data_IF_114555811777
#
_entry.id   IF_114555811777
#
_cell.length_a   1.000
_cell.length_b   1.000
_cell.length_c   1.000
_cell.angle_alpha   90.00
_cell.angle_beta   90.00
_cell.angle_gamma   90.00
#
_symmetry.space_group_name_H-M   'P 1'
#
loop_
_entity.id
_entity.type
_entity.pdbx_description
1 polymer ?
#
# COMPACT_ATOMS: atom_id res chain seq x y z
N UNK A 1 -40.11 -12.01 -8.39
CA UNK A 1 -40.52 -11.07 -8.51
C UNK A 1 -41.25 -9.88 -7.48
N UNK A 2 -40.01 -9.04 -6.46
CA UNK A 2 -40.71 -8.13 -5.88
C UNK A 2 -39.92 -7.21 -5.43
N UNK A 3 -40.75 -6.16 -6.22
CA UNK A 3 -40.42 -4.87 -6.21
C UNK A 3 -39.15 -3.85 -5.02
N UNK A 4 -38.64 -3.40 -5.70
CA UNK A 4 -37.63 -2.60 -4.32
C UNK A 4 -38.40 -1.44 -4.39
N UNK A 5 -39.03 -1.16 -3.24
CA UNK A 5 -39.71 0.02 -2.58
C UNK A 5 -38.95 1.26 -2.83
N UNK A 6 -38.15 1.96 -3.18
CA UNK A 6 -37.44 3.05 -3.70
C UNK A 6 -38.33 3.91 -3.68
N UNK A 7 -38.28 4.99 -2.81
CA UNK A 7 -39.17 5.91 -2.53
C UNK A 7 -38.13 6.90 -3.75
N UNK A 8 -39.01 6.50 -5.08
CA UNK A 8 -38.61 7.62 -6.09
C UNK A 8 -39.24 8.82 -6.03
N UNK A 9 -38.64 9.64 -5.93
CA UNK A 9 -38.42 11.06 -5.92
C UNK A 9 -37.95 11.51 -7.08
N UNK A 10 -39.09 12.16 -7.61
CA UNK A 10 -39.15 12.40 -9.78
C UNK A 10 -38.14 12.89 -10.03
N UNK A 11 -37.06 12.74 -9.88
CA UNK A 11 -35.23 12.36 -10.15
C UNK A 11 -34.89 11.56 -10.62
N UNK A 12 -35.42 10.16 -9.93
CA UNK A 12 -34.64 8.87 -10.30
C UNK A 12 -33.35 8.91 -9.86
N UNK A 13 -33.34 9.27 -8.69
CA UNK A 13 -31.89 9.01 -7.58
C UNK A 13 -32.28 8.41 -6.56
N UNK A 14 -31.86 7.08 -6.59
CA UNK A 14 -32.22 6.13 -5.00
C UNK A 14 -31.40 7.21 -4.33
N UNK A 15 -32.36 7.62 -2.85
CA UNK A 15 -32.02 7.77 -1.67
C UNK A 15 -32.26 7.47 -1.07
N UNK A 16 -30.86 7.17 0.51
CA UNK A 16 -30.76 6.19 1.21
C UNK A 16 -31.47 6.12 2.42
N UNK A 17 -32.69 5.23 2.82
CA UNK A 17 -33.38 5.48 3.54
C UNK A 17 -33.40 4.35 4.71
N UNK A 18 -33.87 4.10 6.25
CA UNK A 18 -33.39 3.52 7.20
C UNK A 18 -34.45 1.94 6.71
N UNK A 19 -34.79 1.82 6.36
CA UNK A 19 -35.92 0.61 5.33
C UNK A 19 -34.79 -0.19 4.73
N UNK A 20 -34.45 1.03 3.73
CA UNK A 20 -33.27 0.22 3.38
C UNK A 20 -32.26 -0.56 3.41
N UNK A 21 -31.67 0.21 4.48
CA UNK A 21 -30.09 0.17 5.05
C UNK A 21 -30.68 -1.30 5.98
N UNK A 22 -31.27 -1.08 7.05
CA UNK A 22 -32.12 -2.25 7.73
C UNK A 22 -31.98 -3.59 6.61
N UNK A 23 -32.67 -3.55 6.12
CA UNK A 23 -32.92 -4.69 4.43
C UNK A 23 -31.52 -5.08 3.89
N UNK A 24 -30.67 -4.41 3.72
CA UNK A 24 -29.35 -4.46 3.57
C UNK A 24 -28.77 -5.16 4.66
N UNK A 25 -29.09 -4.47 5.79
CA UNK A 25 -28.01 -5.31 6.76
C UNK A 25 -28.91 -7.06 7.11
N UNK A 26 -29.53 -7.13 7.18
CA UNK A 26 -30.53 -8.12 6.75
C UNK A 26 -30.07 -9.61 5.91
N UNK A 27 -29.71 -8.75 4.62
CA UNK A 27 -29.07 -9.65 3.44
C UNK A 27 -27.81 -9.75 3.93
N UNK A 28 -26.88 -9.31 4.37
CA UNK A 28 -25.33 -9.39 5.11
C UNK A 28 -25.74 -10.19 6.52
N UNK A 29 -26.38 -10.78 6.64
CA UNK A 29 -26.27 -11.33 8.48
C UNK A 29 -26.13 -10.44 9.24
N UNK A 30 -26.86 -9.25 9.22
CA UNK A 30 -26.23 -8.26 10.23
C UNK A 30 -27.64 -7.89 11.37
N UNK A 31 -27.38 -7.28 12.47
CA UNK A 31 -28.47 -6.83 13.13
C UNK A 31 -29.92 -6.50 12.82
N UNK A 32 -31.25 -6.61 12.91
CA UNK A 32 -32.50 -5.97 12.63
C UNK A 32 -32.44 -4.70 13.47
N UNK A 33 -31.56 -4.73 14.65
CA UNK A 33 -31.57 -3.57 15.61
C UNK A 33 -30.13 -2.26 14.91
N UNK A 34 -30.66 -1.28 14.45
CA UNK A 34 -29.18 -0.33 14.13
C UNK A 34 -27.93 0.21 14.99
N UNK A 35 -28.41 0.19 15.99
CA UNK A 35 -27.20 0.09 17.30
C UNK A 35 -26.27 -0.68 17.75
N UNK A 36 -27.06 -2.19 17.19
CA UNK A 36 -25.50 -3.46 17.34
C UNK A 36 -24.72 -3.70 16.04
N UNK A 37 -25.14 -2.53 14.94
CA UNK A 37 -23.97 -2.92 13.67
C UNK A 37 -22.91 -1.96 13.45
N UNK A 38 -22.40 -2.53 13.94
CA UNK A 38 -20.24 -2.05 13.89
C UNK A 38 -20.06 -1.44 12.33
N UNK A 39 -20.54 -2.78 11.66
CA UNK A 39 -20.43 -2.96 9.96
C UNK A 39 -21.30 -2.91 9.10
N UNK A 40 -21.13 -1.57 8.36
CA UNK A 40 -22.48 -1.33 7.67
C UNK A 40 -22.08 -1.28 5.74
N UNK A 41 -22.53 -2.06 5.37
CA UNK A 41 -21.96 -2.66 3.63
C UNK A 41 -22.91 -2.05 2.79
N UNK A 42 -23.05 -1.02 2.54
CA UNK A 42 -23.52 -0.17 1.54
C UNK A 42 -23.44 0.11 0.21
N UNK A 43 -21.82 -0.64 -0.34
CA UNK A 43 -21.69 -0.57 -1.95
C UNK A 43 -22.23 -1.35 -2.62
N UNK A 44 -22.26 -0.15 -4.06
CA UNK A 44 -22.86 -0.93 -5.30
C UNK A 44 -25.02 -1.38 -5.67
N UNK A 45 -25.33 0.27 -4.34
CA UNK A 45 -26.67 0.46 -4.46
C UNK A 45 -27.19 1.59 -5.08
N UNK A 46 -26.43 2.62 -5.83
CA UNK A 46 -26.45 3.48 -6.55
C UNK A 46 -27.15 5.01 -5.62
N UNK A 47 -26.93 4.80 -4.41
CA UNK A 47 -27.25 6.18 -3.41
C UNK A 47 -27.00 7.49 -4.01
N UNK A 48 -27.82 8.22 -4.45
CA UNK A 48 -27.30 9.64 -4.70
C UNK A 48 -26.93 10.55 -3.41
N UNK A 49 -27.84 10.49 -2.45
CA UNK A 49 -27.28 10.69 -1.06
C UNK A 49 -27.55 10.18 0.19
N UNK A 50 -26.71 10.37 1.02
CA UNK A 50 -26.79 9.63 2.45
C UNK A 50 -28.39 10.01 3.65
N UNK A 51 -28.97 8.98 3.90
CA UNK A 51 -30.07 9.19 4.86
C UNK A 51 -30.43 8.13 5.22
N UNK A 52 -31.21 8.36 6.64
CA UNK A 52 -31.88 7.12 7.64
C UNK A 52 -30.30 6.83 8.17
N UNK A 53 -29.24 6.96 8.14
CA UNK A 53 -28.48 6.72 9.50
C UNK A 53 -28.15 7.08 11.42
N UNK A 54 -28.87 7.96 11.18
CA UNK A 54 -28.86 8.48 12.94
C UNK A 54 -29.31 7.67 13.88
N UNK A 55 -29.79 6.27 13.20
CA UNK A 55 -30.15 5.16 14.08
C UNK A 55 -28.99 4.48 14.52
N UNK A 56 -27.87 4.58 13.56
CA UNK A 56 -26.59 3.68 13.50
C UNK A 56 -25.57 4.11 14.72
N UNK A 57 -26.09 4.92 15.82
CA UNK A 57 -24.90 5.00 16.88
C UNK A 57 -23.59 4.44 16.92
N UNK A 58 -23.78 2.80 16.81
CA UNK A 58 -22.89 1.87 17.02
C UNK A 58 -21.68 1.84 15.75
N UNK A 59 -22.17 2.30 14.64
CA UNK A 59 -20.94 1.98 13.38
C UNK A 59 -19.95 2.54 13.81
N UNK A 60 -18.76 1.54 13.36
CA UNK A 60 -17.41 2.11 13.75
C UNK A 60 -16.65 1.92 12.19
N UNK A 61 -17.30 1.01 11.51
CA UNK A 61 -16.75 1.33 9.62
C UNK A 61 -17.92 1.35 8.77
N UNK A 62 -17.85 2.25 7.77
CA UNK A 62 -19.17 2.12 6.60
C UNK A 62 -18.54 2.50 5.75
N UNK A 63 -18.81 1.61 4.36
CA UNK A 63 -18.80 0.92 2.82
C UNK A 63 -19.42 1.86 1.98
N UNK A 64 -19.52 2.82 1.21
CA UNK A 64 -20.49 3.37 0.41
C UNK A 64 -19.69 3.49 -0.67
N UNK A 65 -18.70 2.69 -1.00
CA UNK A 65 -18.41 2.47 -2.55
C UNK A 65 -18.89 2.50 -3.47
N UNK A 66 -18.82 2.99 -4.50
CA UNK A 66 -19.45 2.75 -5.98
C UNK A 66 -20.82 3.25 -5.77
N UNK A 67 -21.29 4.18 -5.49
CA UNK A 67 -22.64 4.75 -5.24
C UNK A 67 -22.34 5.95 -6.26
N UNK A 68 -23.39 7.05 -6.30
CA UNK A 68 -23.21 8.05 -6.88
C UNK A 68 -24.00 9.60 -5.86
N UNK A 69 -22.86 9.16 -4.62
CA UNK A 69 -22.97 10.34 -3.59
C UNK A 69 -22.20 11.71 -4.10
N UNK A 70 -22.88 12.77 -4.24
CA UNK A 70 -22.64 14.07 -4.12
C UNK A 70 -22.17 14.91 -3.02
N UNK A 71 -23.11 14.28 -1.83
CA UNK A 71 -23.05 15.08 -0.57
C UNK A 71 -22.74 13.96 0.74
N UNK A 72 -22.24 14.20 1.61
CA UNK A 72 -21.89 13.86 2.74
C UNK A 72 -22.63 14.06 3.96
N UNK A 73 -24.06 15.51 3.86
CA UNK A 73 -24.66 15.28 5.15
C UNK A 73 -25.26 13.76 5.41
N UNK A 74 -25.96 13.96 6.65
CA UNK A 74 -26.72 12.41 7.36
C UNK A 74 -25.53 12.08 7.95
N UNK A 75 -24.52 12.08 8.28
CA UNK A 75 -23.86 11.08 8.44
C UNK A 75 -23.53 11.80 10.35
N UNK A 76 -24.08 12.87 10.64
CA UNK A 76 -24.00 13.87 11.88
C UNK A 76 -23.91 12.28 13.06
N UNK A 77 -25.43 11.52 13.17
CA UNK A 77 -24.88 10.58 14.15
C UNK A 77 -23.84 9.32 14.73
N UNK A 78 -22.80 9.64 13.64
CA UNK A 78 -21.81 8.18 13.51
C UNK A 78 -20.75 8.79 13.94
N UNK A 79 -20.80 9.19 15.60
CA UNK A 79 -19.86 9.82 16.35
C UNK A 79 -18.63 8.60 16.59
N UNK A 80 -19.25 7.32 16.35
CA UNK A 80 -17.83 6.11 16.50
C UNK A 80 -17.51 6.01 15.44
N UNK A 81 -17.43 6.58 13.85
CA UNK A 81 -17.22 6.42 13.11
C UNK A 81 -15.25 5.88 12.63
N UNK A 82 -14.83 5.21 13.23
CA UNK A 82 -13.60 4.80 12.41
C UNK A 82 -12.87 4.86 11.29
N UNK A 83 -13.37 4.07 10.68
CA UNK A 83 -13.65 3.94 8.86
C UNK A 83 -14.21 4.12 7.97
N UNK A 84 -14.31 5.03 7.22
CA UNK A 84 -15.25 5.43 5.98
C UNK A 84 -14.69 5.44 4.54
N UNK A 85 -15.29 4.62 3.58
CA UNK A 85 -15.21 3.98 2.49
C UNK A 85 -16.43 4.66 1.45
N UNK A 86 -15.57 5.90 0.64
CA UNK A 86 -16.17 6.25 -0.76
C UNK A 86 -15.60 6.72 -1.96
N UNK A 87 -15.09 5.11 -1.64
CA UNK A 87 -14.29 5.06 -3.11
C UNK A 87 -15.38 5.21 -4.46
N UNK A 88 -14.94 5.59 -6.06
CA UNK A 88 -15.89 6.10 -6.97
C UNK A 88 -17.51 6.08 -6.76
N UNK A 89 -17.46 7.23 -6.18
CA UNK A 89 -18.67 8.17 -6.27
C UNK A 89 -18.30 9.86 -6.84
N UNK A 90 -19.08 10.73 -6.70
CA UNK A 90 -19.47 11.92 -7.65
C UNK A 90 -19.05 12.94 -6.66
N UNK A 91 -18.29 12.57 -5.51
CA UNK A 91 -17.88 14.61 -4.81
C UNK A 91 -17.11 15.40 -5.49
N UNK A 92 -17.32 16.15 -5.67
CA UNK A 92 -16.39 17.56 -5.92
C UNK A 92 -15.40 17.69 -4.91
N UNK A 93 -16.32 18.03 -3.46
CA UNK A 93 -16.23 18.69 -2.29
C UNK A 93 -15.89 17.88 -1.01
N UNK A 94 -15.52 17.83 0.23
CA UNK A 94 -15.55 17.44 1.58
C UNK A 94 -16.17 18.28 2.77
N UNK A 95 -17.10 19.80 2.18
CA UNK A 95 -17.48 20.67 2.75
C UNK A 95 -18.67 19.85 4.04
N UNK A 96 -19.60 19.27 3.16
CA UNK A 96 -20.47 18.13 3.62
C UNK A 96 -20.16 17.08 4.60
N UNK A 97 -18.99 17.14 4.71
CA UNK A 97 -18.76 15.66 5.72
C UNK A 97 -18.65 16.76 7.49
N UNK A 98 -19.44 15.81 8.07
CA UNK A 98 -19.73 16.55 9.43
C UNK A 98 -18.31 16.07 10.37
N UNK A 99 -18.61 16.34 11.22
CA UNK A 99 -17.74 16.39 12.21
C UNK A 99 -17.46 15.05 13.04
N UNK A 100 -16.90 14.40 12.66
CA UNK A 100 -16.20 12.73 12.80
C UNK A 100 -14.81 12.41 13.62
N UNK A 101 -15.33 13.07 15.26
CA UNK A 101 -14.38 12.90 16.20
C UNK A 101 -13.57 11.77 16.23
N UNK A 102 -13.90 10.52 15.64
CA UNK A 102 -13.25 8.89 16.05
C UNK A 102 -12.57 8.85 14.65
N UNK A 103 -12.88 9.58 13.46
CA UNK A 103 -12.41 8.60 12.17
C UNK A 103 -10.88 8.68 11.72
N UNK A 104 -10.59 7.66 11.83
CA UNK A 104 -9.18 7.34 11.82
C UNK A 104 -8.16 7.28 10.03
N UNK A 105 -9.54 6.41 9.25
CA UNK A 105 -9.35 6.66 8.07
C UNK A 105 -10.36 6.77 7.24
N UNK A 106 -9.87 7.39 5.86
CA UNK A 106 -11.05 7.94 5.09
C UNK A 106 -10.76 7.58 3.71
N UNK A 107 -11.32 7.16 2.93
CA UNK A 107 -11.28 6.69 1.68
C UNK A 107 -11.65 7.17 0.44
N UNK A 108 -11.65 8.39 -0.24
CA UNK A 108 -12.49 9.38 -1.32
C UNK A 108 -11.88 8.95 -2.30
N UNK A 109 -10.97 8.32 -2.71
CA UNK A 109 -10.49 7.86 -4.55
C UNK A 109 -11.43 7.91 -5.47
N UNK A 110 -10.85 7.86 -6.18
CA UNK A 110 -11.72 7.77 -7.65
C UNK A 110 -13.50 8.81 -7.70
N UNK A 111 -12.70 10.19 -6.88
CA UNK A 111 -13.93 11.21 -6.95
C UNK A 111 -13.93 12.54 -8.07
N UNK A 112 -14.44 13.51 -7.70
CA UNK A 112 -14.04 14.79 -8.35
C UNK A 112 -13.39 15.44 -7.92
N UNK A 113 -12.70 15.48 -6.52
CA UNK A 113 -12.77 16.13 -5.39
C UNK A 113 -11.38 17.08 -6.04
N UNK A 114 -11.67 18.70 -5.91
CA UNK A 114 -11.05 19.62 -6.39
C UNK A 114 -9.93 19.91 -5.15
N UNK A 115 -10.56 20.49 -3.83
CA UNK A 115 -9.91 20.79 -2.27
C UNK A 115 -10.59 19.97 -1.13
N UNK A 116 -9.52 19.73 -0.66
CA UNK A 116 -9.37 19.49 0.77
C UNK A 116 -9.80 19.75 1.85
N UNK A 117 -10.83 21.36 1.75
CA UNK A 117 -10.31 22.24 2.74
C UNK A 117 -11.65 22.10 3.63
N UNK A 118 -11.57 21.93 5.07
CA UNK A 118 -12.40 21.50 6.11
C UNK A 118 -12.57 20.03 6.81
N UNK A 119 -11.26 19.47 6.08
CA UNK A 119 -11.27 17.81 6.60
C UNK A 119 -10.62 18.11 7.83
N UNK A 120 -9.59 19.23 7.88
CA UNK A 120 -9.12 19.01 9.24
C UNK A 120 -9.84 19.21 10.80
N UNK A 121 -11.02 20.24 10.66
CA UNK A 121 -12.32 19.90 11.20
C UNK A 121 -13.48 19.07 11.40
N UNK A 122 -13.25 18.56 10.42
CA UNK A 122 -14.60 17.18 10.10
C UNK A 122 -13.71 16.09 11.11
N UNK A 123 -12.10 15.43 10.62
CA UNK A 123 -11.62 14.54 11.32
C UNK A 123 -10.16 14.84 11.58
N UNK A 124 -10.03 15.35 12.42
CA UNK A 124 -9.04 15.83 13.32
C UNK A 124 -8.09 14.83 14.00
N UNK A 125 -8.69 13.03 13.97
CA UNK A 125 -7.47 12.01 14.28
C UNK A 125 -7.18 11.46 13.27
N UNK A 126 -7.62 11.80 11.94
CA UNK A 126 -7.21 11.46 10.83
C UNK A 126 -6.05 10.92 10.20
N UNK A 127 -5.61 9.26 10.29
CA UNK A 127 -4.48 8.78 10.32
C UNK A 127 -4.37 8.41 8.53
N UNK A 128 -4.94 7.97 7.77
CA UNK A 128 -4.98 7.48 6.68
C UNK A 128 -5.96 7.90 5.74
N UNK A 129 -5.32 8.97 4.67
CA UNK A 129 -6.39 9.60 3.79
C UNK A 129 -5.60 9.02 2.44
N UNK A 130 -6.98 8.23 1.85
CA UNK A 130 -6.97 7.66 0.42
C UNK A 130 -7.70 8.83 -0.27
N UNK A 131 -7.00 9.60 -1.42
CA UNK A 131 -7.26 10.60 -2.38
C UNK A 131 -7.43 9.94 -3.76
N UNK A 132 -6.57 9.38 -4.13
CA UNK A 132 -6.04 8.79 -5.24
C UNK A 132 -6.93 8.87 -6.11
N UNK A 133 -6.70 9.13 -7.59
CA UNK A 133 -7.87 8.70 -8.69
C UNK A 133 -8.64 10.79 -8.55
N UNK A 134 -8.46 11.44 -7.65
CA UNK A 134 -9.02 13.04 -7.91
C UNK A 134 -8.72 14.26 -8.73
N UNK A 135 -8.84 15.52 -8.75
CA UNK A 135 -8.79 16.80 -9.12
C UNK A 135 -7.89 17.40 -8.62
N UNK A 136 -7.38 16.79 -7.24
CA UNK A 136 -7.00 17.52 -6.00
C UNK A 136 -5.25 18.72 -6.84
N UNK A 137 -5.43 19.80 -6.51
CA UNK A 137 -4.51 20.90 -7.85
C UNK A 137 -3.35 21.45 -6.37
N UNK A 138 -4.33 21.27 -5.28
CA UNK A 138 -3.38 21.90 -3.79
C UNK A 138 -4.03 20.78 -2.90
N UNK A 139 -3.03 20.86 -1.82
CA UNK A 139 -3.62 19.95 -0.50
C UNK A 139 -3.44 20.89 0.56
N UNK A 140 -4.75 21.61 0.58
CA UNK A 140 -5.10 22.95 1.27
C UNK A 140 -5.98 22.44 2.25
N UNK A 141 -5.98 22.16 3.67
CA UNK A 141 -6.72 21.51 4.35
C UNK A 141 -6.66 20.89 4.89
N UNK A 142 -5.11 19.83 4.62
CA UNK A 142 -4.20 19.08 5.52
C UNK A 142 -3.58 19.56 6.24
N UNK A 143 -2.91 20.79 6.49
CA UNK A 143 -2.20 21.55 7.62
C UNK A 143 -2.70 21.12 8.67
N UNK A 144 -3.96 20.81 8.99
CA UNK A 144 -4.18 20.58 10.84
C UNK A 144 -4.32 19.36 10.84
N UNK A 145 -3.70 18.69 10.09
CA UNK A 145 -4.37 16.57 10.55
C UNK A 145 -2.72 16.49 11.24
N UNK A 146 -2.60 16.57 12.22
CA UNK A 146 -1.20 16.69 13.14
C UNK A 146 -1.05 14.92 13.15
N UNK A 147 -1.84 13.87 13.20
CA UNK A 147 -2.24 12.37 13.28
C UNK A 147 -1.99 12.03 12.19
N UNK A 148 -1.33 12.27 11.08
CA UNK A 148 -1.45 11.33 9.53
C UNK A 148 -0.54 11.09 9.62
N UNK A 149 -0.61 9.61 9.00
CA UNK A 149 0.56 8.45 8.45
C UNK A 149 0.56 8.34 7.14
N UNK A 150 -0.61 8.08 6.74
CA UNK A 150 -0.52 7.45 5.43
C UNK A 150 -1.18 8.73 4.73
N UNK A 151 -0.74 9.07 3.77
CA UNK A 151 -1.63 9.91 2.63
C UNK A 151 -1.03 9.73 1.26
N UNK A 152 -2.48 9.13 0.43
CA UNK A 152 -2.33 9.09 -0.60
C UNK A 152 -3.18 10.05 -2.21
N UNK A 153 -2.36 10.54 -2.78
CA UNK A 153 -2.73 11.72 -3.38
C UNK A 153 -2.34 11.25 -4.54
N UNK A 154 -2.16 10.09 -5.45
CA UNK A 154 -1.77 9.63 -6.63
C UNK A 154 -3.23 9.93 -7.49
N UNK A 155 -1.72 9.94 -8.90
CA UNK A 155 -3.32 10.55 -9.96
C UNK A 155 -4.45 11.70 -10.08
N UNK A 156 -4.10 12.72 -9.26
CA UNK A 156 -4.42 14.00 -9.13
C UNK A 156 -3.56 15.19 -9.97
N UNK A 157 -3.70 16.15 -10.01
CA UNK A 157 -3.65 17.67 -10.77
C UNK A 157 -2.53 18.52 -10.09
N UNK A 158 -1.62 17.49 -8.98
CA UNK A 158 -0.59 18.58 -8.09
C UNK A 158 0.63 18.93 -9.22
N UNK A 159 0.49 20.39 -9.48
CA UNK A 159 1.62 20.69 -10.60
C UNK A 159 2.67 21.07 -9.53
N UNK A 160 2.74 21.61 -8.61
CA UNK A 160 3.79 22.61 -7.61
C UNK A 160 4.67 21.54 -6.70
N UNK A 161 5.71 21.09 -6.33
CA UNK A 161 6.24 20.78 -5.63
C UNK A 161 6.45 21.61 -4.60
N UNK A 162 6.75 22.58 -4.35
CA UNK A 162 7.57 23.53 -3.38
C UNK A 162 6.44 23.93 -2.58
N UNK A 163 4.98 24.11 -3.12
CA UNK A 163 3.70 24.63 -2.08
C UNK A 163 3.59 23.04 -1.61
N UNK A 164 3.33 22.12 -2.36
CA UNK A 164 2.65 20.67 -1.75
C UNK A 164 3.38 20.20 -0.78
N UNK A 165 4.85 20.56 -0.64
CA UNK A 165 6.14 19.94 0.32
C UNK A 165 5.60 21.41 1.33
N UNK A 166 5.19 22.49 1.64
CA UNK A 166 5.21 23.10 1.97
C UNK A 166 3.82 23.23 3.30
N UNK A 167 2.70 22.72 2.49
CA UNK A 167 1.45 21.77 3.08
C UNK A 167 1.89 21.01 4.28
N UNK A 168 2.49 20.30 3.74
CA UNK A 168 2.71 18.53 4.67
C UNK A 168 3.69 18.67 5.14
N UNK A 169 4.52 20.18 5.35
CA UNK A 169 5.71 20.86 6.87
C UNK A 169 5.59 20.19 8.15
N UNK A 170 4.01 20.44 8.32
CA UNK A 170 3.58 19.90 10.06
C UNK A 170 3.67 18.15 9.98
N UNK A 171 3.99 17.78 8.90
CA UNK A 171 3.36 15.89 8.80
C UNK A 171 4.58 14.93 8.62
N UNK A 172 6.04 16.05 8.78
CA UNK A 172 7.20 15.67 8.36
C UNK A 172 8.12 14.53 9.34
N UNK A 173 7.46 14.62 10.59
CA UNK A 173 7.66 13.65 11.90
C UNK A 173 6.61 12.71 11.74
N UNK A 174 5.52 12.63 10.93
CA UNK A 174 4.64 11.61 11.96
C UNK A 174 4.25 11.16 10.26
N UNK A 175 4.47 11.41 9.06
CA UNK A 175 3.62 10.62 7.70
C UNK A 175 4.91 9.71 7.63
N UNK A 176 4.51 8.33 7.38
CA UNK A 176 5.09 7.11 6.74
C UNK A 176 5.17 7.00 5.83
N UNK A 177 3.78 6.54 4.79
CA UNK A 177 3.36 6.48 3.45
C UNK A 177 2.56 7.40 3.12
N UNK A 178 3.44 8.17 1.28
CA UNK A 178 2.99 9.33 0.79
C UNK A 178 3.43 8.66 -0.43
N UNK A 179 2.07 8.49 -1.51
CA UNK A 179 1.58 7.85 -2.40
C UNK A 179 1.37 9.41 -3.66
N UNK A 180 2.19 10.27 -4.85
CA UNK A 180 2.31 11.49 -4.78
C UNK A 180 2.04 10.84 -7.00
N UNK A 181 2.79 9.52 -6.93
CA UNK A 181 2.56 8.84 -8.36
C UNK A 181 1.22 9.45 -9.50
N UNK A 182 1.29 9.60 -10.58
CA UNK A 182 0.11 10.18 -11.46
C UNK A 182 0.14 11.67 -11.28
N UNK A 183 0.65 12.21 -10.41
CA UNK A 183 0.67 13.46 -10.55
C UNK A 183 1.47 14.55 -11.48
N UNK A 184 0.92 15.95 -12.14
CA UNK A 184 2.10 16.46 -13.47
C UNK A 184 3.43 17.14 -12.16
N UNK A 185 3.61 17.39 -10.60
CA UNK A 185 4.64 17.80 -10.01
C UNK A 185 5.64 16.11 -10.19
N UNK A 186 4.93 15.31 -10.32
CA UNK A 186 6.43 13.62 -11.09
C UNK A 186 6.93 14.20 -12.18
N UNK A 187 6.51 14.56 -13.38
CA UNK A 187 6.91 14.73 -14.37
C UNK A 187 7.69 16.16 -14.73
N UNK A 188 7.65 17.08 -13.83
CA UNK A 188 7.90 18.61 -13.92
C UNK A 188 9.37 18.22 -13.50
N UNK A 189 9.29 17.53 -12.27
CA UNK A 189 10.34 17.92 -11.30
C UNK A 189 11.24 16.88 -11.20
N UNK A 190 12.43 16.47 -11.81
CA UNK A 190 13.77 15.06 -11.79
C UNK A 190 14.17 15.51 -10.50
N UNK A 191 14.00 14.11 -9.76
CA UNK A 191 14.67 13.78 -8.68
C UNK A 191 13.73 14.32 -7.65
N UNK A 192 12.72 14.54 -7.83
CA UNK A 192 11.47 14.67 -6.63
C UNK A 192 11.61 13.43 -5.79
N UNK A 193 11.74 12.41 -6.24
CA UNK A 193 12.02 11.68 -5.03
C UNK A 193 12.83 11.30 -4.34
N UNK A 194 14.59 12.02 -4.33
CA UNK A 194 15.30 12.58 -3.48
C UNK A 194 14.95 13.38 -2.69
N UNK A 195 14.11 14.50 -3.09
CA UNK A 195 13.73 15.86 -2.27
C UNK A 195 12.83 15.60 -1.34
N UNK A 196 12.08 14.76 -1.57
CA UNK A 196 11.01 14.08 -0.96
C UNK A 196 11.40 13.54 0.17
N UNK A 197 12.14 12.28 0.46
CA UNK A 197 13.01 11.44 1.21
C UNK A 197 13.90 12.46 2.08
N UNK A 198 14.40 13.17 1.48
CA UNK A 198 15.57 13.81 2.46
C UNK A 198 14.56 14.78 3.08
N UNK A 199 13.47 15.74 2.45
CA UNK A 199 12.31 16.40 3.21
C UNK A 199 11.65 15.59 4.55
N UNK A 200 11.47 14.02 4.46
CA UNK A 200 10.41 13.53 5.56
C UNK A 200 11.21 12.47 5.80
N UNK A 201 11.46 12.64 6.90
CA UNK A 201 13.02 11.68 7.66
C UNK A 201 12.10 10.33 8.28
N UNK A 202 10.23 10.76 8.53
CA UNK A 202 9.77 9.37 8.90
C UNK A 202 9.01 8.39 7.93
N UNK A 203 9.28 8.75 6.72
CA UNK A 203 8.83 8.27 5.41
C UNK A 203 9.54 6.85 5.30
N UNK A 204 8.71 5.80 5.50
CA UNK A 204 8.83 4.52 5.09
C UNK A 204 8.75 4.05 3.59
N UNK A 205 7.70 4.84 3.13
CA UNK A 205 7.11 4.54 1.32
C UNK A 205 7.07 5.79 0.90
N UNK A 206 7.14 5.56 -0.31
CA UNK A 206 6.97 6.68 -1.22
C UNK A 206 6.84 6.07 -2.42
N UNK A 207 5.35 6.24 -3.41
CA UNK A 207 4.72 5.69 -4.53
C UNK A 207 4.95 4.13 -3.93
N UNK A 208 5.67 3.49 -5.50
CA UNK A 208 5.18 2.17 -5.02
C UNK A 208 6.46 1.18 -4.69
N UNK A 209 7.85 2.16 -4.23
CA UNK A 209 8.83 1.50 -3.42
C UNK A 209 9.41 2.20 -2.06
N UNK A 210 9.49 1.09 -1.51
CA UNK A 210 10.24 1.46 -0.14
C UNK A 210 11.27 2.36 0.34
N UNK A 211 11.60 2.99 0.99
CA UNK A 211 12.79 3.98 1.10
C UNK A 211 13.47 3.46 2.10
N UNK A 212 14.49 3.01 1.85
CA UNK A 212 15.89 2.28 2.32
C UNK A 212 16.56 2.93 2.58
N UNK A 213 17.45 3.05 4.02
CA UNK A 213 17.81 3.75 4.90
C UNK A 213 19.84 4.51 4.08
N UNK A 214 19.93 3.22 3.25
CA UNK A 214 21.00 3.77 2.27
C UNK A 214 20.47 4.56 1.20
N UNK A 215 19.23 4.61 0.52
CA UNK A 215 18.55 5.36 -0.11
C UNK A 215 18.74 6.63 0.36
N UNK A 216 18.03 7.04 1.66
CA UNK A 216 18.17 8.18 2.69
C UNK A 216 19.33 8.82 2.47
N UNK A 217 20.10 7.73 2.66
CA UNK A 217 21.64 9.18 3.25
C UNK A 217 22.51 9.66 1.76
N UNK A 218 21.97 9.19 0.44
CA UNK A 218 22.12 9.51 -0.56
C UNK A 218 21.10 11.17 -0.88
N UNK A 219 20.03 10.23 -0.36
CA UNK A 219 19.17 11.64 -1.35
C UNK A 219 19.43 12.74 0.16
N UNK A 220 19.46 12.85 1.17
CA UNK A 220 20.29 13.89 2.41
C UNK A 220 21.57 14.28 1.81
N UNK A 221 22.25 13.45 1.09
CA UNK A 221 23.66 14.11 0.62
C UNK A 221 23.32 14.73 -0.46
N UNK A 222 22.71 14.30 -1.55
CA UNK A 222 22.20 15.26 -2.57
C UNK A 222 21.74 16.44 -2.43
N UNK A 223 20.99 16.47 -1.35
CA UNK A 223 20.13 17.94 -1.02
C UNK A 223 20.87 18.60 -0.30
N UNK A 224 22.06 18.18 0.31
CA UNK A 224 23.12 19.35 0.69
C UNK A 224 24.50 19.91 -0.20
N UNK A 225 24.91 19.00 -1.18
CA UNK A 225 26.16 19.03 -1.70
C UNK A 225 26.03 18.43 -3.42
N UNK A 226 24.58 18.23 -3.57
CA UNK A 226 24.72 17.88 -5.20
C UNK A 226 24.40 16.83 -5.24
N UNK A 227 25.21 16.49 -6.62
CA UNK A 227 25.30 15.74 -7.35
C UNK A 227 26.58 14.79 -6.95
N UNK A 228 27.34 15.33 -6.59
CA UNK A 228 29.19 15.40 -6.16
C UNK A 228 28.93 14.51 -5.15
N UNK A 229 28.17 14.94 -3.73
CA UNK A 229 28.16 14.29 -2.57
C UNK A 229 27.62 13.40 -2.24
N UNK A 230 26.38 12.64 -3.33
CA UNK A 230 25.49 11.82 -3.48
C UNK A 230 26.51 10.41 -4.22
N UNK A 231 27.04 10.83 -5.22
CA UNK A 231 28.39 9.55 -5.57
C UNK A 231 28.94 9.27 -4.49
N UNK A 232 29.73 10.27 -4.02
CA UNK A 232 30.58 9.97 -2.91
C UNK A 232 30.07 8.76 -1.93
N UNK A 233 29.03 9.15 -1.12
CA UNK A 233 28.14 8.12 -0.29
C UNK A 233 27.81 7.05 -1.19
N UNK A 234 27.69 6.57 -2.26
CA UNK A 234 27.16 6.13 -3.38
C UNK A 234 28.51 4.87 -3.59
N UNK A 235 29.39 5.36 -3.81
CA UNK A 235 30.75 4.67 -4.16
C UNK A 235 30.93 4.24 -2.72
N UNK A 236 31.16 5.07 -1.68
CA UNK A 236 31.26 4.14 -0.03
C UNK A 236 30.52 2.99 -0.06
N UNK A 237 29.04 3.62 -0.01
CA UNK A 237 27.87 1.84 0.16
C UNK A 237 28.46 1.04 -0.76
N UNK A 238 28.73 1.65 -1.88
CA UNK A 238 29.56 -0.15 -2.95
C UNK A 238 30.29 -0.61 -2.53
N UNK A 239 31.44 -0.05 -2.48
CA UNK A 239 32.75 -0.80 -1.68
C UNK A 239 32.59 -1.34 -0.59
N UNK A 240 31.93 -0.55 0.58
CA UNK A 240 30.91 -1.84 1.72
C UNK A 240 30.27 -3.14 1.12
N UNK A 241 29.57 -2.83 0.02
CA UNK A 241 28.44 -4.06 0.02
C UNK A 241 29.80 -5.20 -0.73
N UNK A 242 30.23 -4.25 -1.39
CA UNK A 242 31.37 -5.52 -2.19
C UNK A 242 32.57 -6.04 -1.08
N UNK A 243 32.74 -5.58 -0.14
CA UNK A 243 33.53 -5.99 1.15
C UNK A 243 32.91 -7.06 2.27
N UNK A 244 31.50 -7.09 2.02
CA UNK A 244 30.51 -7.64 2.68
C UNK A 244 30.25 -9.17 2.13
N UNK A 245 30.21 -8.44 0.66
CA UNK A 245 30.37 -9.88 -0.18
C UNK A 245 30.90 -10.59 -0.97
N UNK A 246 32.26 -9.97 -0.21
CA UNK A 246 33.48 -10.86 -0.36
C UNK A 246 33.57 -11.50 1.09
N UNK A 247 33.28 -11.57 1.74
CA UNK A 247 33.74 -11.83 2.70
C UNK A 247 32.81 -13.26 3.59
N UNK A 248 31.15 -12.57 3.40
CA UNK A 248 30.09 -13.49 2.98
C UNK A 248 30.71 -14.77 1.95
N UNK A 249 31.25 -14.69 0.93
CA UNK A 249 31.56 -15.63 -0.10
C UNK A 249 33.05 -16.30 0.19
N UNK A 250 33.75 -16.10 0.69
CA UNK A 250 34.99 -16.39 1.88
C UNK A 250 34.63 -17.64 2.67
N UNK A 251 33.25 -16.76 3.61
CA UNK A 251 33.16 -17.70 4.63
C UNK A 251 32.71 -18.95 4.04
N UNK A 252 31.27 -18.51 2.97
CA UNK A 252 30.48 -20.05 2.22
C UNK A 252 32.29 -20.93 1.57
N UNK A 253 33.00 -20.58 0.82
CA UNK A 253 33.68 -20.97 0.74
C UNK A 253 34.43 -22.07 1.81
N UNK A 254 35.38 -21.33 2.81
CA UNK A 254 35.72 -21.82 3.61
C UNK A 254 34.83 -22.88 4.43
N UNK A 255 33.81 -22.85 4.49
CA UNK A 255 32.66 -24.34 4.74
C UNK A 255 32.09 -25.12 4.08
N UNK A 256 32.25 -24.70 2.76
CA UNK A 256 32.31 -25.81 1.73
C UNK A 256 33.57 -26.53 2.26
N UNK A 257 34.63 -25.92 2.04
CA UNK A 257 36.06 -26.75 2.27
C UNK A 257 36.28 -27.62 3.00
N UNK A 258 35.89 -26.90 4.15
CA UNK A 258 35.77 -27.73 5.81
C UNK A 258 35.08 -28.86 5.77
N UNK A 259 33.39 -29.02 4.56
CA UNK A 259 32.54 -30.46 4.86
C UNK A 259 33.71 -31.12 3.53
N UNK A 260 34.00 -30.80 3.06
CA UNK A 260 35.10 -31.62 2.13
C UNK A 260 35.70 -32.61 2.66
N UNK A 261 36.88 -31.90 3.41
CA UNK A 261 37.54 -32.35 4.32
C UNK A 261 36.71 -33.42 5.35
N UNK A 262 36.14 -33.24 5.98
CA UNK A 262 35.30 -33.70 6.61
C UNK A 262 35.24 -35.13 6.22
N UNK A 263 34.34 -35.02 5.05
CA UNK A 263 33.58 -36.38 4.07
C UNK A 263 35.55 -36.93 3.76
N UNK A 264 36.56 -36.87 3.55
CA UNK A 264 37.33 -37.13 3.30
C UNK A 264 38.70 -37.61 4.47
N UNK A 265 38.01 -37.21 5.93
CA UNK A 265 38.72 -37.78 6.96
C UNK A 265 37.99 -39.07 7.43
N UNK A 266 36.50 -38.92 7.46
CA UNK A 266 35.54 -39.71 8.37
C UNK A 266 35.25 -41.02 7.23
N UNK A 267 35.66 -40.80 5.34
CA UNK A 267 35.18 -41.94 5.05
C UNK A 267 33.90 -41.06 4.33
N UNK A 268 33.15 -41.97 2.84
CA UNK A 268 31.78 -41.55 2.70
C UNK A 268 30.73 -42.18 3.14
N UNK A 269 30.63 -42.08 4.56
CA UNK A 269 28.88 -42.41 4.81
C UNK A 269 28.18 -41.93 3.96
N UNK A 270 28.05 -42.35 3.06
CA UNK A 270 26.97 -42.18 2.24
C UNK A 270 25.62 -43.01 2.67
N UNK A 271 24.70 -42.53 3.41
CA UNK A 271 23.69 -43.06 3.68
C UNK A 271 22.61 -42.33 2.97
N UNK A 272 21.91 -43.25 2.06
CA UNK A 272 21.00 -42.73 1.01
C UNK A 272 20.09 -41.86 2.24
N UNK A 273 19.70 -40.79 1.74
CA UNK A 273 18.70 -39.73 2.21
C UNK A 273 17.33 -40.71 2.47
N UNK A 274 16.11 -40.62 3.20
CA UNK A 274 14.71 -41.82 3.43
C UNK A 274 13.96 -41.46 2.24
N UNK A 275 14.48 -40.27 1.48
CA UNK A 275 13.46 -40.03 0.08
C UNK A 275 14.18 -40.42 -1.04
N UNK A 276 15.19 -41.21 -0.62
CA UNK A 276 15.97 -41.81 -1.99
C UNK A 276 15.80 -43.05 -2.08
N UNK A 277 15.97 -43.78 -0.46
CA UNK A 277 15.67 -45.31 -0.22
C UNK A 277 13.68 -45.11 -0.77
N UNK A 278 12.68 -44.35 -0.26
CA UNK A 278 11.67 -44.27 -0.68
C UNK A 278 11.37 -44.43 -2.47
N UNK A 279 12.12 -44.46 -3.24
CA UNK A 279 11.96 -43.58 -5.25
C UNK A 279 12.93 -44.60 -5.49
N UNK A 280 14.25 -44.77 -4.91
CA UNK A 280 14.85 -45.95 -5.64
C UNK A 280 14.25 -47.09 -5.91
N UNK A 281 14.45 -48.10 -7.11
CA UNK A 281 13.82 -49.42 -7.20
C UNK A 281 15.33 -50.22 -6.58
N UNK A 282 14.87 -51.27 -5.99
CA UNK A 282 15.86 -52.10 -5.29
C UNK A 282 17.10 -52.66 -6.88
N UNK A 283 17.55 -52.22 -6.67
CA UNK A 283 19.17 -52.61 -8.14
C UNK A 283 19.29 -53.59 -7.04
N UNK A 284 19.69 -55.26 -7.84
CA UNK A 284 20.21 -56.50 -7.49
C UNK A 284 21.08 -56.47 -6.99
N UNK A 285 21.66 -57.08 -5.74
CA UNK A 285 23.07 -57.15 -5.28
C UNK A 285 23.84 -58.02 -5.86
N UNK A 286 23.97 -58.19 -7.39
CA UNK A 286 24.95 -59.14 -8.02
C UNK A 286 25.70 -58.64 -8.56
N UNK A 287 25.71 -56.74 -9.13
CA UNK A 287 26.79 -55.84 -10.12
C UNK A 287 28.04 -55.19 -9.42
N UNK A 288 29.14 -55.85 -8.73
CA UNK A 288 30.16 -54.67 -8.47
C UNK A 288 30.41 -53.72 -9.32
N UNK A 289 30.35 -52.48 -8.81
CA UNK A 289 30.87 -50.99 -9.38
C UNK A 289 32.15 -50.95 -10.04
N UNK A 290 32.45 -51.02 -11.21
CA UNK A 290 33.37 -50.43 -12.05
C UNK A 290 34.05 -49.20 -11.62
N UNK A 291 34.96 -49.12 -10.79
CA UNK A 291 35.43 -47.77 -10.39
C UNK A 291 36.01 -46.34 -11.33
N UNK A 292 35.47 -46.64 -12.31
CA UNK A 292 36.33 -46.47 -13.42
C UNK A 292 35.46 -45.01 -14.69
N UNK A 293 34.55 -44.83 -14.35
CA UNK A 293 33.28 -44.06 -14.98
C UNK A 293 33.47 -42.38 -14.43
N UNK A 294 34.04 -42.12 -15.26
CA UNK A 294 34.35 -40.10 -14.68
C UNK A 294 32.90 -39.54 -14.80
N UNK A 295 32.33 -38.66 -13.92
CA UNK A 295 30.77 -37.84 -13.59
C UNK A 295 31.32 -37.07 -14.85
N UNK A 296 30.28 -37.24 -15.82
CA UNK A 296 29.46 -36.65 -16.47
C UNK A 296 29.22 -34.81 -16.17
N UNK A 297 30.03 -33.97 -16.00
CA UNK A 297 29.70 -32.59 -15.79
C UNK A 297 29.22 -31.25 -16.79
N UNK A 298 28.13 -31.53 -17.16
CA UNK A 298 27.93 -30.46 -18.04
C UNK A 298 28.36 -29.32 -18.29
N UNK A 299 29.46 -28.92 -19.01
CA UNK A 299 29.99 -27.71 -19.13
C UNK A 299 28.72 -26.69 -19.14
N UNK A 300 29.37 -25.39 -18.03
CA UNK A 300 27.98 -24.15 -17.75
C UNK A 300 28.16 -23.95 -19.12
N UNK A 301 28.13 -23.54 -20.25
CA UNK A 301 27.80 -23.20 -21.22
C UNK A 301 26.77 -23.07 -22.68
N UNK A 302 25.28 -24.03 -22.08
CA UNK A 302 24.10 -23.97 -23.11
C UNK A 302 23.02 -24.29 -21.93
N UNK A 303 22.05 -23.55 -22.38
CA UNK A 303 20.68 -23.61 -21.14
C UNK A 303 20.76 -22.67 -20.27
N UNK A 304 20.43 -20.96 -20.30
CA UNK A 304 19.39 -20.53 -20.02
C UNK A 304 19.45 -19.14 -20.60
N UNK A 305 19.95 -19.16 -21.87
CA UNK A 305 19.41 -17.71 -22.65
C UNK A 305 17.70 -17.88 -23.26
N UNK A 306 16.85 -17.82 -22.59
CA UNK A 306 15.33 -17.87 -23.52
C UNK A 306 14.72 -16.53 -22.30
N UNK A 307 14.93 -15.00 -23.11
CA UNK A 307 13.49 -14.08 -23.01
C UNK A 307 12.56 -14.64 -22.91
N UNK A 308 11.57 -14.53 -22.04
CA UNK A 308 10.15 -14.44 -22.10
C UNK A 308 9.96 -12.73 -22.52
N UNK A 309 10.25 -12.61 -23.61
CA UNK A 309 9.60 -10.91 -24.00
C UNK A 309 9.86 -10.79 -25.97
N UNK A 310 9.08 -11.37 -26.74
CA UNK A 310 8.92 -10.81 -28.02
C UNK A 310 8.92 -11.42 -29.04
N UNK A 311 7.56 -11.85 -29.72
CA UNK A 311 6.13 -11.17 -29.61
C UNK A 311 5.18 -11.66 -29.40
#
# INVERSE_FOLDING_TARGET
METVDGADDCTGATIMTESLVLQQCRRQQGYSTPELNEKLYLHHLGFARVGGLAAFTGCVVLYLDHNALSDLAGLEGLTRLDSLYLSCNALSHLESLPHLPALRTLDVSHNQIVTLHGLDKAAPLLRTLLAGHNRLQRLDGVQGLSRLLSLDVSHNCLEHEKKTSACLHGHRATLRTLLLHGNELCRQAPHHRKRWIAAFPALRFLDDYPVFDDERARAEAFTRGGAAAEADIRSAQHARAVAEAREQFAYYGDFRDAQRDARRRNGAETRPTPYFLAHSTPVDATVAPDDDEPIYIPAARDVIHQDPLRL
#
